data_IF_469061575720
#
_entry.id   IF_469061575720
#
_cell.length_a   1.000
_cell.length_b   1.000
_cell.length_c   1.000
_cell.angle_alpha   90.00
_cell.angle_beta   90.00
_cell.angle_gamma   90.00
#
_symmetry.space_group_name_H-M   'P 1'
#
loop_
_entity.id
_entity.type
_entity.pdbx_description
1 polymer ?
#
# COMPACT_ATOMS: atom_id res chain seq x y z
N UNK A 1 -4.26 -6.10 3.60
CA UNK A 1 -5.23 -5.45 3.78
C UNK A 1 -5.10 -4.17 3.82
N UNK A 2 -4.23 -3.22 4.59
CA UNK A 2 -3.97 -2.18 5.03
C UNK A 2 -3.91 -0.73 4.15
N UNK A 3 -3.54 -0.93 2.92
CA UNK A 3 -3.13 -0.07 1.85
C UNK A 3 -4.41 0.48 1.29
N UNK A 4 -5.51 -0.14 0.88
CA UNK A 4 -6.83 0.48 0.65
C UNK A 4 -7.52 1.14 1.58
N UNK A 5 -7.93 0.54 2.75
CA UNK A 5 -7.95 1.44 3.95
C UNK A 5 -7.81 2.79 4.49
N UNK A 6 -5.81 2.63 4.55
CA UNK A 6 -5.31 4.44 4.88
C UNK A 6 -5.82 5.52 3.94
N UNK A 7 -5.73 4.65 2.06
CA UNK A 7 -5.95 6.03 1.56
C UNK A 7 -7.37 5.87 1.60
N UNK A 8 -8.37 5.50 1.73
CA UNK A 8 -10.03 5.75 2.25
C UNK A 8 -9.76 6.84 3.15
N UNK A 9 -9.22 6.66 4.80
CA UNK A 9 -9.25 7.34 5.48
C UNK A 9 -8.63 8.05 5.66
N UNK A 10 -7.58 8.61 4.21
CA UNK A 10 -7.23 9.79 4.20
C UNK A 10 -7.84 10.83 3.29
N UNK A 11 -8.45 10.58 2.45
CA UNK A 11 -9.52 10.98 1.07
C UNK A 11 -10.78 11.75 2.14
N UNK A 12 -11.34 10.84 3.21
CA UNK A 12 -12.46 11.29 4.46
C UNK A 12 -11.76 12.30 5.01
N UNK A 13 -10.51 12.28 5.54
CA UNK A 13 -9.77 13.10 6.57
C UNK A 13 -9.84 14.92 5.84
N UNK A 14 -9.21 14.49 4.53
CA UNK A 14 -8.63 15.30 3.55
C UNK A 14 -9.96 16.20 3.63
N UNK A 15 -10.89 15.68 3.28
CA UNK A 15 -12.70 16.09 2.18
C UNK A 15 -13.08 17.02 3.81
N UNK A 16 -12.94 16.33 5.16
CA UNK A 16 -13.40 16.87 6.73
C UNK A 16 -12.58 17.93 6.79
N UNK A 17 -11.48 18.20 6.70
CA UNK A 17 -10.39 19.13 6.81
C UNK A 17 -10.62 20.69 5.62
N UNK A 18 -11.41 20.42 4.74
CA UNK A 18 -11.54 21.39 3.82
C UNK A 18 -12.95 21.58 4.02
N UNK A 19 -13.93 21.34 4.72
CA UNK A 19 -15.29 21.25 4.82
C UNK A 19 -14.60 22.44 5.82
N UNK A 20 -13.93 22.02 7.39
CA UNK A 20 -14.04 22.13 8.66
C UNK A 20 -13.09 23.44 8.61
N UNK A 21 -12.08 23.95 7.49
CA UNK A 21 -11.18 24.63 7.25
C UNK A 21 -9.99 24.29 8.35
N UNK A 22 -9.57 23.41 8.53
CA UNK A 22 -8.76 22.56 9.31
C UNK A 22 -7.62 21.93 9.16
N UNK A 23 -6.38 22.75 9.10
CA UNK A 23 -5.60 22.43 7.47
C UNK A 23 -4.60 21.41 8.27
N UNK A 24 -5.01 21.06 9.60
CA UNK A 24 -3.88 19.97 10.31
C UNK A 24 -4.66 18.36 10.07
N UNK A 25 -6.31 18.63 9.70
CA UNK A 25 -7.02 17.25 9.10
C UNK A 25 -6.63 17.00 7.60
N UNK A 26 -6.59 18.46 6.66
CA UNK A 26 -6.09 17.86 5.24
C UNK A 26 -4.73 17.97 5.50
N UNK A 27 -3.47 18.25 5.85
CA UNK A 27 -2.64 17.57 5.93
C UNK A 27 -2.37 16.21 6.50
N UNK A 28 -3.15 15.45 7.66
CA UNK A 28 -3.15 14.26 7.63
C UNK A 28 -3.87 13.22 6.79
N UNK A 29 -4.74 14.05 6.15
CA UNK A 29 -5.44 12.94 4.88
C UNK A 29 -4.32 12.79 3.77
N UNK A 30 -3.25 14.09 3.16
CA UNK A 30 -2.54 13.71 2.27
C UNK A 30 -1.51 12.92 2.83
N UNK A 31 -0.87 12.72 3.99
CA UNK A 31 0.02 12.02 4.47
C UNK A 31 -0.63 10.58 4.82
N UNK A 32 -1.77 10.55 5.35
CA UNK A 32 -2.29 8.74 5.17
C UNK A 32 -2.45 8.22 3.62
N UNK A 33 -2.77 9.08 2.59
CA UNK A 33 -2.74 8.72 1.36
C UNK A 33 -1.16 8.07 1.13
N UNK A 34 -0.41 9.17 0.96
CA UNK A 34 1.15 8.80 0.81
C UNK A 34 1.38 7.74 1.14
N UNK A 35 1.30 7.57 2.44
CA UNK A 35 2.01 6.12 2.99
C UNK A 35 0.93 4.70 2.99
N UNK A 36 0.08 5.16 1.83
CA UNK A 36 -0.55 4.24 1.93
C UNK A 36 -0.16 3.46 0.33
N UNK A 37 -0.10 4.48 -0.36
CA UNK A 37 0.26 4.81 -2.06
C UNK A 37 1.78 3.84 -1.60
N UNK A 38 2.78 4.19 -0.86
CA UNK A 38 3.81 3.95 -0.91
C UNK A 38 4.24 2.09 -0.56
N UNK A 39 3.24 2.35 0.84
CA UNK A 39 3.18 0.80 1.23
C UNK A 39 2.28 -0.08 -0.12
N UNK A 40 1.82 0.15 -1.14
CA UNK A 40 0.77 -0.68 -1.56
C UNK A 40 1.99 -0.73 -2.77
N UNK A 41 2.96 0.10 -3.26
CA UNK A 41 4.10 0.05 -4.33
C UNK A 41 4.53 -1.05 -3.22
N UNK A 42 5.16 -0.66 -2.45
CA UNK A 42 6.47 -1.65 -1.90
C UNK A 42 6.02 -3.39 -1.67
N UNK A 43 4.40 -3.52 -1.12
CA UNK A 43 3.92 -4.51 -0.77
C UNK A 43 3.86 -5.44 -2.80
N UNK A 44 3.65 -4.94 -3.56
CA UNK A 44 3.25 -5.48 -4.76
C UNK A 44 5.15 -5.69 -5.42
N UNK A 45 5.70 -4.82 -4.86
CA UNK A 45 7.45 -5.50 -5.17
C UNK A 45 7.58 -6.30 -5.10
N UNK A 46 7.62 -6.41 -3.50
CA UNK A 46 7.72 -7.75 -2.62
C UNK A 46 6.70 -8.75 -2.93
N UNK A 47 6.03 -8.89 -3.48
CA UNK A 47 4.66 -9.76 -3.97
C UNK A 47 5.24 -10.45 -5.27
N UNK A 48 5.69 -9.75 -6.20
CA UNK A 48 6.51 -9.95 -7.27
C UNK A 48 7.75 -11.44 -7.28
N UNK A 49 8.55 -10.51 -6.03
CA UNK A 49 9.43 -11.28 -6.11
C UNK A 49 9.51 -12.54 -5.73
N UNK A 50 8.94 -12.42 -4.18
CA UNK A 50 8.30 -13.99 -3.52
C UNK A 50 7.95 -14.82 -4.86
N UNK A 51 6.48 -14.01 -5.69
CA UNK A 51 6.15 -15.03 -7.01
C UNK A 51 7.02 -15.99 -7.64
N UNK A 52 8.27 -14.70 -8.23
CA UNK A 52 9.55 -16.10 -9.36
C UNK A 52 10.25 -16.17 -8.30
N UNK A 53 10.63 -16.01 -7.04
CA UNK A 53 11.74 -17.06 -6.47
C UNK A 53 10.95 -18.45 -5.99
N UNK A 54 9.57 -18.67 -5.87
CA UNK A 54 8.60 -19.61 -5.29
C UNK A 54 8.53 -20.31 -6.93
N UNK A 55 8.59 -19.45 -8.20
CA UNK A 55 8.50 -20.30 -9.19
C UNK A 55 9.72 -20.89 -9.33
N UNK A 56 10.92 -20.04 -9.31
CA UNK A 56 12.56 -20.85 -9.87
C UNK A 56 12.52 -21.98 -8.81
N UNK A 57 12.33 -21.75 -7.10
CA UNK A 57 12.34 -23.13 -6.26
C UNK A 57 11.17 -24.02 -6.48
N UNK A 58 10.22 -24.48 -7.31
CA UNK A 58 8.83 -25.23 -7.67
C UNK A 58 10.14 -25.86 -8.87
N UNK A 59 10.34 -24.81 -9.69
CA UNK A 59 11.19 -25.57 -10.94
C UNK A 59 12.81 -26.17 -10.18
N UNK A 60 13.14 -26.06 -9.76
CA UNK A 60 14.69 -26.80 -9.20
C UNK A 60 14.24 -27.53 -8.33
N UNK A 61 12.89 -27.73 -7.56
CA UNK A 61 12.36 -28.86 -6.49
C UNK A 61 11.76 -30.29 -7.94
N UNK A 62 11.04 -29.82 -9.08
CA UNK A 62 11.07 -30.84 -10.17
C UNK A 62 12.01 -31.46 -10.74
N UNK A 63 12.68 -30.78 -10.71
CA UNK A 63 14.41 -30.97 -11.86
C UNK A 63 15.35 -32.05 -10.90
N UNK A 64 14.90 -32.24 -9.21
CA UNK A 64 15.93 -32.89 -8.69
C UNK A 64 15.26 -34.06 -8.25
N UNK A 65 13.83 -34.42 -8.23
CA UNK A 65 13.06 -35.67 -8.36
C UNK A 65 12.93 -36.19 -9.52
#
# INVERSE_FOLDING_TARGET
MGSKTDIAKGRMKEAAGAITNDEKLKAEGQTDQAVGEAKGVVERATDKVKDMADAASKSVKKTID
#
